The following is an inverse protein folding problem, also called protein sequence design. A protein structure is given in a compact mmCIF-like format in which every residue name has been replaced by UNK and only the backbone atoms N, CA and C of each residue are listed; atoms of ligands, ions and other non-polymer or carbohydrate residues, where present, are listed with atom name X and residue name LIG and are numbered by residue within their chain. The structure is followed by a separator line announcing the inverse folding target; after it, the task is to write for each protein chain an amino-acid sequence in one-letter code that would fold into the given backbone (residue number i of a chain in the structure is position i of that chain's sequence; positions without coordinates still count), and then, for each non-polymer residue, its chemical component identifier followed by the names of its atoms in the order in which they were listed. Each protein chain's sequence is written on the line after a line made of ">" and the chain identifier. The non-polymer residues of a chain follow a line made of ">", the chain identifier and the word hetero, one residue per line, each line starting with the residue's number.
data_IF_002311236603
#
_entry.id   IF_002311236603
#
_cell.length_a   1.000
_cell.length_b   1.000
_cell.length_c   1.000
_cell.angle_alpha   90.00
_cell.angle_beta   90.00
_cell.angle_gamma   90.00
#
_symmetry.space_group_name_H-M   'P 1'
#
loop_
_entity.id
_entity.type
_entity.pdbx_description
1 polymer ?
#
# COMPACT_ATOMS: atom_id res chain seq x y z
N UNK A 1 3.29 20.70 10.00
CA UNK A 1 2.63 19.72 9.20
C UNK A 1 1.69 18.75 9.31
N UNK A 2 0.55 18.61 9.08
CA UNK A 2 -0.30 17.90 9.49
C UNK A 2 -0.57 16.95 8.50
N UNK A 3 -0.39 15.42 8.61
CA UNK A 3 -0.67 14.80 7.70
C UNK A 3 -1.98 14.02 7.87
N UNK A 4 -2.78 13.79 6.92
CA UNK A 4 -3.90 13.28 6.93
C UNK A 4 -4.14 11.49 6.64
N UNK A 5 -4.77 11.48 7.47
CA UNK A 5 -4.52 9.18 6.49
C UNK A 5 -5.92 9.04 6.67
N UNK A 6 -6.22 7.51 5.64
CA UNK A 6 -7.45 7.06 5.43
C UNK A 6 -6.62 5.39 5.78
N UNK A 7 -7.63 4.90 5.94
CA UNK A 7 -7.10 3.06 6.20
C UNK A 7 -8.71 2.53 5.70
N UNK A 8 -8.29 1.47 5.10
CA UNK A 8 -9.35 0.38 4.68
C UNK A 8 -8.51 -1.33 4.89
N UNK A 9 -9.69 -1.74 3.86
CA UNK A 9 -9.29 -3.39 3.97
C UNK A 9 -9.47 -3.53 2.21
N UNK A 10 -8.86 -4.32 2.11
CA UNK A 10 -8.75 -5.19 0.20
C UNK A 10 -8.97 -6.29 0.87
N UNK A 11 -9.62 -6.88 -0.42
CA UNK A 11 -10.10 -8.41 -0.10
C UNK A 11 -10.06 -8.84 -1.38
N UNK A 12 -8.61 -9.68 -1.61
CA UNK A 12 -7.95 -9.90 -2.64
C UNK A 12 -9.18 -11.43 -3.07
N UNK A 13 -8.75 -11.87 -4.28
CA UNK A 13 -9.60 -13.50 -4.79
C UNK A 13 -8.72 -13.61 -4.36
N UNK A 14 -9.39 -14.95 -4.22
CA UNK A 14 -8.34 -16.28 -3.26
C UNK A 14 -7.93 -17.51 -4.44
N UNK A 15 -7.02 -17.64 -4.48
CA UNK A 15 -5.49 -17.80 -3.42
C UNK A 15 -4.95 -16.43 -4.20
N UNK A 16 -4.60 -15.68 -2.98
CA UNK A 16 -3.83 -14.77 -2.95
C UNK A 16 -2.79 -14.87 -1.60
N UNK A 17 -0.81 -14.90 -2.12
CA UNK A 17 0.05 -14.98 -1.52
C UNK A 17 0.78 -13.74 -1.22
N UNK A 18 0.66 -12.49 -0.01
CA UNK A 18 1.28 -11.55 -0.10
C UNK A 18 2.84 -11.51 -0.04
N UNK A 19 3.36 -12.08 0.17
CA UNK A 19 4.86 -12.41 0.44
C UNK A 19 5.16 -13.02 -1.45
N UNK A 20 5.01 -13.81 -2.00
CA UNK A 20 4.82 -13.46 -3.60
C UNK A 20 4.84 -12.45 -4.00
N UNK A 21 3.66 -11.37 -3.91
CA UNK A 21 3.54 -10.11 -4.56
C UNK A 21 4.62 -9.16 -4.21
N UNK A 22 5.31 -9.06 -2.87
CA UNK A 22 6.03 -8.31 -2.62
C UNK A 22 7.82 -8.98 -3.18
N UNK A 23 8.06 -10.42 -3.25
CA UNK A 23 9.07 -10.95 -3.85
C UNK A 23 9.20 -10.34 -5.69
N UNK A 24 7.72 -10.31 -6.11
CA UNK A 24 7.76 -9.45 -7.34
C UNK A 24 7.75 -8.46 -7.77
N UNK A 25 7.33 -7.29 -6.73
CA UNK A 25 7.36 -5.69 -6.60
C UNK A 25 8.86 -5.75 -6.15
N UNK A 26 9.63 -6.32 -5.37
CA UNK A 26 11.21 -6.35 -4.77
C UNK A 26 12.10 -6.16 -6.19
N UNK A 27 11.62 -6.96 -7.50
CA UNK A 27 12.19 -7.53 -8.41
C UNK A 27 12.81 -5.57 -8.96
N UNK A 28 11.58 -4.39 -8.90
CA UNK A 28 12.25 -2.98 -9.32
C UNK A 28 12.34 -2.88 -8.24
N UNK A 29 14.03 -2.67 -8.39
CA UNK A 29 14.60 -1.64 -7.28
C UNK A 29 14.34 -0.22 -7.00
N UNK A 30 13.85 0.00 -5.69
CA UNK A 30 13.46 1.54 -5.82
C UNK A 30 14.56 2.84 -5.67
N UNK A 31 13.93 3.83 -6.59
CA UNK A 31 15.19 4.81 -6.92
C UNK A 31 15.63 5.63 -5.49
N UNK A 32 15.33 5.45 -4.40
CA UNK A 32 15.84 6.04 -3.18
C UNK A 32 14.69 6.46 -2.07
N UNK A 33 14.38 5.35 -1.25
CA UNK A 33 13.93 5.97 0.00
C UNK A 33 12.13 5.82 -0.30
N UNK A 34 11.82 5.64 -1.65
CA UNK A 34 10.31 5.62 -1.68
C UNK A 34 9.65 4.66 -1.99
N UNK A 35 10.37 3.12 -1.54
CA UNK A 35 9.61 2.06 -1.25
C UNK A 35 10.36 1.58 -0.31
N UNK A 36 9.36 1.18 1.12
CA UNK A 36 10.35 0.06 1.77
C UNK A 36 9.34 -1.41 2.02
N UNK A 37 10.21 -2.46 2.12
CA UNK A 37 9.33 -3.46 2.10
C UNK A 37 10.71 -4.29 3.04
N UNK A 38 9.18 -4.91 4.12
CA UNK A 38 9.17 -6.17 4.95
C UNK A 38 8.35 -7.28 4.69
N UNK A 39 8.86 -8.20 5.96
CA UNK A 39 8.02 -9.26 5.22
C UNK A 39 6.39 -9.16 5.61
N UNK A 40 5.92 -8.41 6.09
CA UNK A 40 4.28 -8.55 6.03
C UNK A 40 3.72 -6.81 5.97
N UNK A 41 4.70 -5.85 4.87
CA UNK A 41 4.33 -4.91 5.11
C UNK A 41 5.03 -4.37 3.53
N UNK A 42 4.49 -3.24 2.93
CA UNK A 42 4.83 -2.61 1.33
C UNK A 42 4.49 -0.98 1.80
N UNK A 43 5.15 -0.28 2.05
CA UNK A 43 5.55 1.16 1.93
C UNK A 43 5.36 1.87 0.43
N UNK A 44 4.78 2.41 -0.64
CA UNK A 44 5.24 3.31 -1.14
C UNK A 44 4.89 4.50 -1.62
N UNK A 45 5.57 5.54 -1.97
CA UNK A 45 4.92 6.77 -2.64
C UNK A 45 4.79 7.05 -3.96
N UNK A 46 4.03 7.55 -4.10
CA UNK A 46 3.79 8.00 -5.83
C UNK A 46 2.84 9.30 -5.56
N UNK A 47 2.97 9.76 -6.78
CA UNK A 47 2.83 10.75 -6.92
C UNK A 47 1.50 10.99 -8.09
N UNK A 48 0.45 11.39 -7.22
CA UNK A 48 -1.24 11.45 -8.19
C UNK A 48 -1.81 13.04 -7.54
N UNK A 49 -2.83 13.66 -8.17
CA UNK A 49 -3.83 14.74 -8.01
C UNK A 49 -2.57 15.77 -7.05
N UNK A 50 -1.47 16.50 -8.09
CA UNK A 50 -0.77 17.35 -7.87
C UNK A 50 -0.04 17.33 -5.64
N UNK A 51 -0.29 16.14 -5.98
CA UNK A 51 0.01 15.77 -4.17
C UNK A 51 1.08 14.41 -4.57
N UNK A 52 2.15 14.37 -3.25
CA UNK A 52 2.78 12.98 -2.61
C UNK A 52 1.69 12.18 -1.93
N UNK A 53 1.67 11.19 -2.15
CA UNK A 53 0.98 10.16 -1.24
C UNK A 53 1.72 8.60 -0.98
N UNK A 54 1.53 8.87 0.27
CA UNK A 54 2.42 7.60 0.83
C UNK A 54 1.19 6.10 1.06
N UNK A 55 1.22 5.34 0.28
CA UNK A 55 0.43 4.00 0.94
C UNK A 55 1.42 2.90 1.57
N UNK A 56 0.75 2.17 2.70
CA UNK A 56 1.47 1.13 3.28
C UNK A 56 -0.20 0.19 3.38
N UNK A 57 0.51 -0.75 2.91
CA UNK A 57 -0.26 -2.60 3.04
C UNK A 57 0.60 -3.19 3.83
N UNK A 58 -0.48 -3.87 4.64
CA UNK A 58 -0.14 -4.70 5.34
C UNK A 58 -1.07 -6.43 5.42
N UNK A 59 -0.34 -7.29 5.27
CA UNK A 59 -1.08 -8.35 5.26
C UNK A 59 -1.50 -8.57 6.52
N UNK A 60 -2.90 -9.16 6.98
CA UNK A 60 -3.44 -9.86 7.96
C UNK A 60 -4.48 -11.17 7.88
N UNK A 61 -4.31 -11.68 6.22
CA UNK A 61 -5.17 -12.78 6.27
C UNK A 61 -4.43 -14.02 6.00
N UNK A 62 -4.36 -15.07 5.27
CA UNK A 62 -3.91 -16.44 4.82
C UNK A 62 -4.28 -16.52 3.53
N UNK A 63 -3.33 -17.65 2.49
CA UNK A 63 -3.83 -17.53 1.25
C UNK A 63 -5.17 -17.64 0.70
N UNK A 64 -5.58 -18.47 1.15
CA UNK A 64 -7.28 -19.20 1.04
C UNK A 64 -8.18 -17.99 1.39
N UNK A 65 -7.69 -16.85 2.34
CA UNK A 65 -8.72 -15.94 2.83
C UNK A 65 -8.06 -14.92 3.19
N UNK A 66 -7.85 -13.90 1.89
CA UNK A 66 -6.56 -12.83 1.91
C UNK A 66 -7.13 -11.96 2.48
N UNK A 67 -6.77 -10.80 3.53
CA UNK A 67 -7.05 -9.54 3.89
C UNK A 67 -5.75 -8.56 3.41
N UNK A 68 -5.49 -7.42 2.75
CA UNK A 68 -4.96 -6.54 3.13
C UNK A 68 -5.31 -5.15 3.89
N UNK A 69 -4.37 -4.66 4.77
CA UNK A 69 -5.05 -3.45 5.66
C UNK A 69 -4.55 -2.38 4.64
N UNK A 70 -4.79 -1.64 4.43
CA UNK A 70 -4.16 -0.07 3.77
C UNK A 70 -4.19 1.18 4.89
N UNK A 71 -3.19 1.49 4.89
CA UNK A 71 -3.05 2.93 5.16
C UNK A 71 -2.54 4.14 3.72
N UNK A 72 -3.06 5.31 3.80
CA UNK A 72 -3.18 6.01 2.78
C UNK A 72 -2.59 7.28 3.27
N UNK A 73 -1.24 8.18 3.45
CA UNK A 73 -0.78 9.36 4.11
C UNK A 73 -0.82 10.31 2.99
N UNK A 74 -1.08 11.65 3.72
CA UNK A 74 -1.39 12.98 2.77
C UNK A 74 -0.61 14.06 2.89
N UNK A 75 -0.50 15.17 2.51
CA UNK A 75 -0.60 16.52 3.26
C UNK A 75 -1.77 17.51 2.83
N UNK A 76 -2.91 16.65 1.60
CA UNK A 76 -3.67 17.58 1.20
C UNK A 76 -5.01 16.48 1.64
N UNK A 77 -5.97 16.93 1.19
CA UNK A 77 -7.29 16.25 1.45
C UNK A 77 -7.20 15.26 0.23
N UNK A 78 -7.06 13.85 0.90
CA UNK A 78 -6.96 12.84 -0.63
C UNK A 78 -8.79 13.11 -1.03
N UNK A 79 -8.86 13.20 -2.45
CA UNK A 79 -10.57 12.82 -2.92
C UNK A 79 -11.15 11.69 -3.22
N UNK A 80 -12.14 11.40 -3.22
CA UNK A 80 -12.38 10.26 -3.34
C UNK A 80 -12.06 9.49 -4.43
N UNK A 81 -12.16 9.82 -5.34
CA UNK A 81 -11.24 8.84 -6.62
C UNK A 81 -10.15 7.93 -6.13
N UNK A 82 -9.54 8.44 -5.16
CA UNK A 82 -8.34 7.58 -4.69
C UNK A 82 -8.42 6.42 -3.52
N UNK A 83 -9.90 6.64 -3.31
CA UNK A 83 -10.15 5.63 -2.10
C UNK A 83 -10.91 4.48 -2.49
N UNK A 84 -10.95 4.04 -3.82
CA UNK A 84 -11.68 3.19 -5.02
C UNK A 84 -10.47 2.54 -5.77
#
# INVERSE_FOLDING_TARGET
>A
MKIKTINGKIFPTNPFDFSKSLNFINMFAPTGGEQSINDLSFTKAVYMEDQTLAFRIEDEGTVEKPILNYTIFANKNISESVKT
#
